data_IF_267403074243
#
_entry.id   IF_267403074243
#
_cell.length_a   1.000
_cell.length_b   1.000
_cell.length_c   1.000
_cell.angle_alpha   90.00
_cell.angle_beta   90.00
_cell.angle_gamma   90.00
#
_symmetry.space_group_name_H-M   'P 1'
#
loop_
_entity.id
_entity.type
_entity.pdbx_description
1 polymer ?
#
# COMPACT_ATOMS: atom_id res chain seq x y z
N UNK A 1 -9.81 14.01 1.49
CA UNK A 1 -9.69 14.82 0.49
C UNK A 1 -8.95 13.54 -0.30
N UNK A 2 -9.84 12.91 -1.77
CA UNK A 2 -9.25 12.13 -2.57
C UNK A 2 -8.48 12.84 -3.33
N UNK A 3 -7.41 12.39 -4.33
CA UNK A 3 -6.64 12.99 -5.48
C UNK A 3 -7.54 12.48 -6.55
N UNK A 4 -7.58 13.07 -7.55
CA UNK A 4 -7.64 12.28 -8.87
C UNK A 4 -6.06 11.55 -9.55
N UNK A 5 -6.00 10.40 -10.08
CA UNK A 5 -5.09 10.24 -10.49
C UNK A 5 -4.48 11.05 -11.53
N UNK A 6 -4.76 11.61 -12.25
CA UNK A 6 -3.92 12.71 -12.97
C UNK A 6 -3.36 13.80 -12.90
N UNK A 7 -3.81 13.96 -11.40
CA UNK A 7 -3.25 15.39 -10.12
C UNK A 7 -2.03 14.48 -9.78
N UNK A 8 -2.03 13.31 -9.63
CA UNK A 8 -0.81 12.64 -9.38
C UNK A 8 0.34 12.27 -10.31
N UNK A 9 -0.37 12.23 -11.69
CA UNK A 9 0.65 11.51 -12.90
C UNK A 9 1.42 12.77 -12.94
N UNK A 10 0.67 13.70 -13.13
CA UNK A 10 1.63 15.27 -13.58
C UNK A 10 2.65 16.16 -12.71
N UNK A 11 3.10 14.96 -11.69
CA UNK A 11 3.53 15.27 -10.46
C UNK A 11 5.56 15.36 -11.44
N UNK A 12 6.07 16.09 -11.46
CA UNK A 12 7.50 15.72 -11.84
C UNK A 12 8.28 14.71 -11.21
N UNK A 13 9.01 13.43 -11.91
CA UNK A 13 9.59 12.41 -11.42
C UNK A 13 8.28 11.24 -10.81
N UNK A 14 6.86 11.62 -11.26
CA UNK A 14 6.60 10.57 -10.93
C UNK A 14 6.40 9.40 -11.81
N UNK A 15 6.37 8.01 -11.32
CA UNK A 15 6.30 7.12 -12.23
C UNK A 15 4.81 6.25 -11.75
N UNK A 16 3.62 6.61 -12.62
CA UNK A 16 2.78 6.14 -11.69
C UNK A 16 2.46 4.50 -12.39
N UNK A 17 1.91 4.09 -11.53
CA UNK A 17 1.09 2.62 -12.10
C UNK A 17 0.17 1.89 -12.16
N UNK A 18 -0.69 1.95 -12.56
CA UNK A 18 -1.94 1.84 -12.91
C UNK A 18 -2.29 0.92 -13.20
N UNK A 19 -2.04 -0.19 -13.60
CA UNK A 19 -2.35 -1.57 -14.16
C UNK A 19 -1.55 -2.61 -14.62
N UNK A 20 -1.93 -3.91 -14.19
CA UNK A 20 -0.37 -5.15 -14.49
C UNK A 20 -0.29 -4.98 -16.06
N UNK A 21 -0.90 -4.42 -17.09
CA UNK A 21 -0.59 -4.44 -18.48
C UNK A 21 0.35 -3.14 -18.98
N UNK A 22 1.26 -2.65 -17.99
CA UNK A 22 1.94 -1.62 -18.12
C UNK A 22 3.41 -2.36 -17.95
N UNK A 23 4.06 -2.02 -19.68
CA UNK A 23 5.46 -2.98 -19.20
C UNK A 23 6.87 -2.22 -18.66
N UNK A 24 7.66 -3.05 -18.47
CA UNK A 24 7.90 -3.71 -17.68
C UNK A 24 8.16 -3.26 -16.40
N UNK A 25 7.62 -3.77 -15.47
CA UNK A 25 7.82 -3.68 -13.12
C UNK A 25 9.49 -3.83 -13.42
N UNK A 26 10.35 -3.30 -14.03
CA UNK A 26 11.81 -3.62 -14.00
C UNK A 26 12.13 -2.41 -13.15
N UNK A 27 11.43 -1.54 -12.93
CA UNK A 27 11.05 -0.61 -11.35
C UNK A 27 10.29 -0.61 -10.08
N UNK A 28 10.43 -1.71 -10.17
CA UNK A 28 10.31 -2.63 -8.81
C UNK A 28 11.09 -1.88 -7.49
N UNK A 29 10.49 -1.52 -6.63
CA UNK A 29 11.65 -0.55 -5.92
C UNK A 29 12.17 -1.26 -4.87
N UNK A 30 13.33 -1.61 -5.59
CA UNK A 30 14.61 -1.31 -4.58
C UNK A 30 14.69 -0.85 -3.99
N UNK A 31 14.35 -0.56 -3.11
CA UNK A 31 14.43 0.76 -1.58
C UNK A 31 13.24 0.63 -0.72
N UNK A 32 12.76 1.37 -0.80
CA UNK A 32 11.44 1.88 0.93
C UNK A 32 10.34 1.80 0.06
N UNK A 33 9.55 1.00 0.46
CA UNK A 33 7.96 0.99 -0.11
C UNK A 33 7.08 1.51 1.26
N UNK A 34 6.59 2.56 1.11
CA UNK A 34 5.29 3.30 2.16
C UNK A 34 4.21 3.34 1.59
N UNK A 35 3.22 3.15 2.69
CA UNK A 35 1.83 2.65 2.65
C UNK A 35 1.11 4.19 3.04
N UNK A 36 0.62 5.35 2.07
CA UNK A 36 0.16 6.47 2.70
C UNK A 36 -0.93 6.44 1.74
N UNK A 37 -2.27 7.12 2.43
CA UNK A 37 -2.64 7.09 3.23
C UNK A 37 -3.27 5.41 3.85
N UNK A 38 -2.63 4.50 5.03
CA UNK A 38 -3.34 3.03 5.35
C UNK A 38 -4.81 2.87 5.66
N UNK A 39 -5.70 3.15 4.67
CA UNK A 39 -7.12 2.92 5.60
C UNK A 39 -7.24 1.64 6.45
N UNK A 40 -8.72 1.57 6.95
CA UNK A 40 -9.14 0.25 7.90
C UNK A 40 -8.49 -1.07 6.40
N UNK A 41 -9.34 -0.65 5.42
CA UNK A 41 -9.43 -1.84 4.68
C UNK A 41 -8.35 -2.09 4.25
N UNK A 42 -7.23 -1.24 3.91
CA UNK A 42 -5.85 -1.50 3.39
C UNK A 42 -5.30 -2.00 4.38
N UNK A 43 -5.02 -1.72 5.55
CA UNK A 43 -4.41 -2.94 7.09
C UNK A 43 -5.14 -3.49 7.04
N UNK A 44 -6.09 -4.21 7.44
CA UNK A 44 -6.98 -5.68 7.44
C UNK A 44 -6.23 -6.71 6.47
N UNK A 45 -6.76 -6.02 5.14
CA UNK A 45 -6.03 -6.85 4.06
C UNK A 45 -4.68 -7.14 3.97
N UNK A 46 -3.60 -6.19 4.58
CA UNK A 46 -2.22 -6.41 4.63
C UNK A 46 -1.87 -7.34 5.89
N UNK A 47 -2.69 -7.14 7.15
CA UNK A 47 -2.48 -8.46 8.11
C UNK A 47 -2.64 -9.45 7.73
N UNK A 48 -3.77 -9.61 6.78
CA UNK A 48 -4.60 -10.87 6.34
C UNK A 48 -3.65 -11.87 5.15
N UNK A 49 -2.53 -10.57 4.50
CA UNK A 49 -1.53 -11.36 3.16
C UNK A 49 -2.99 -11.44 1.56
N UNK A 50 -3.58 -10.36 2.07
CA UNK A 50 -4.66 -10.34 1.09
C UNK A 50 -3.86 -9.53 0.01
N UNK A 51 -3.76 -9.73 -1.33
CA UNK A 51 -3.05 -9.18 -2.32
C UNK A 51 -4.07 -9.21 -3.90
N UNK A 52 -5.28 -8.75 -3.61
CA UNK A 52 -6.41 -8.82 -4.68
C UNK A 52 -7.07 -7.62 -5.53
N UNK A 53 -5.52 -6.43 -5.29
CA UNK A 53 -6.13 -5.79 -6.68
C UNK A 53 -3.96 -5.40 -6.05
N UNK A 54 -3.48 -4.47 -7.64
CA UNK A 54 -2.65 -4.22 -8.19
C UNK A 54 -1.03 -3.51 -6.99
N UNK A 55 -1.76 -2.60 -5.98
CA UNK A 55 -1.20 -2.10 -4.61
C UNK A 55 -0.63 -3.38 -3.94
N UNK A 56 -2.10 -3.80 -3.19
CA UNK A 56 -1.64 -5.10 -2.59
C UNK A 56 -0.42 -5.65 -3.45
N UNK A 57 -0.70 -6.38 -4.57
CA UNK A 57 0.33 -7.41 -4.68
C UNK A 57 1.34 -7.23 -5.15
N UNK A 58 1.70 -5.70 -5.73
CA UNK A 58 2.72 -5.13 -5.80
C UNK A 58 3.70 -4.90 -3.93
N UNK A 59 2.93 -4.67 -3.20
CA UNK A 59 3.16 -4.37 -1.87
C UNK A 59 3.93 -6.14 -1.37
N UNK A 60 2.91 -7.30 -1.28
CA UNK A 60 3.58 -8.35 -1.31
C UNK A 60 4.77 -8.55 -2.11
N UNK A 61 5.23 -8.48 -3.60
CA UNK A 61 6.19 -8.14 -4.18
C UNK A 61 7.17 -7.49 -3.63
N UNK A 62 6.95 -6.13 -2.83
CA UNK A 62 8.20 -5.75 -2.15
C UNK A 62 8.42 -6.61 -0.60
N UNK A 63 7.69 -6.97 0.26
CA UNK A 63 8.00 -7.43 1.09
C UNK A 63 8.65 -8.97 1.01
N UNK A 64 8.40 -9.48 -0.22
CA UNK A 64 9.18 -11.15 -0.63
C UNK A 64 10.32 -10.52 -1.10
N UNK A 65 10.75 -9.35 -1.80
CA UNK A 65 12.20 -8.95 -2.54
C UNK A 65 12.86 -7.91 -1.16
N UNK A 66 12.21 -8.26 0.00
CA UNK A 66 12.91 -7.59 1.68
C UNK A 66 12.81 -6.03 1.17
N UNK A 67 12.61 -5.68 0.35
CA UNK A 67 12.10 -3.92 0.71
C UNK A 67 11.71 -3.49 2.11
N UNK A 68 12.50 -2.28 2.30
CA UNK A 68 11.86 -1.86 3.75
C UNK A 68 10.61 -1.09 3.57
N UNK A 69 9.63 -1.41 4.27
CA UNK A 69 8.39 -1.62 4.01
C UNK A 69 8.09 -0.57 5.21
N UNK A 70 7.17 0.62 5.48
CA UNK A 70 6.56 1.36 6.69
C UNK A 70 4.88 1.79 6.14
N UNK A 71 4.21 1.16 7.25
CA UNK A 71 2.87 1.35 6.94
C UNK A 71 2.50 2.71 7.74
N UNK A 72 1.37 3.30 7.25
CA UNK A 72 1.45 5.08 7.55
C UNK A 72 -0.55 4.79 8.09
N UNK A 73 -0.57 4.27 8.61
CA UNK A 73 -2.35 4.03 9.50
C UNK A 73 -3.33 5.54 9.73
N UNK A 74 -3.85 5.35 8.49
CA UNK A 74 -4.67 6.88 8.66
C UNK A 74 -6.41 6.29 8.63
N UNK A 75 -6.96 5.87 10.20
CA UNK A 75 -7.73 5.19 10.12
C UNK A 75 -8.43 5.73 11.27
N UNK A 76 -10.03 6.16 10.83
CA UNK A 76 -10.83 6.93 12.39
C UNK A 76 -10.59 5.78 13.53
N UNK A 77 -10.57 6.93 14.45
CA UNK A 77 -10.53 6.97 16.04
C UNK A 77 -11.23 5.02 16.55
N UNK A 78 -12.84 5.71 15.66
CA UNK A 78 -13.87 4.46 15.91
C UNK A 78 -13.19 3.49 15.10
N UNK A 79 -12.95 3.05 14.15
CA UNK A 79 -12.25 1.97 13.30
C UNK A 79 -10.78 1.53 14.34
N UNK A 80 -9.88 2.51 14.46
CA UNK A 80 -8.76 2.18 15.24
C UNK A 80 -9.39 0.91 16.67
N UNK A 81 -10.23 1.09 16.89
CA UNK A 81 -10.78 0.26 18.42
C UNK A 81 -11.12 -0.70 18.04
N UNK A 82 -11.58 -1.04 16.85
CA UNK A 82 -12.62 -2.46 15.94
C UNK A 82 -11.59 -3.50 16.62
N UNK A 83 -12.04 -4.27 17.37
CA UNK A 83 -11.17 -5.97 17.21
C UNK A 83 -9.89 -6.55 16.50
N UNK A 84 -10.56 -6.06 15.32
CA UNK A 84 -10.01 -6.80 14.19
C UNK A 84 -8.46 -6.11 13.78
N UNK A 85 -8.24 -4.81 14.24
CA UNK A 85 -6.83 -3.60 14.31
C UNK A 85 -6.16 -4.20 15.23
N UNK A 86 -6.70 -4.53 16.32
CA UNK A 86 -5.78 -4.89 17.57
C UNK A 86 -5.41 -6.31 17.16
N UNK A 87 -5.94 -7.24 16.83
CA UNK A 87 -5.45 -8.87 16.24
C UNK A 87 -4.21 -8.02 15.42
N UNK A 88 -4.28 -7.73 14.22
CA UNK A 88 -3.30 -7.04 13.08
C UNK A 88 -2.48 -5.85 13.22
N UNK A 89 -2.31 -5.61 15.07
CA UNK A 89 -1.23 -4.71 15.52
C UNK A 89 0.25 -5.45 15.42
N UNK A 90 0.46 -6.76 15.21
CA UNK A 90 1.80 -7.70 14.99
C UNK A 90 2.58 -6.91 13.53
N UNK A 91 1.96 -6.24 12.66
CA UNK A 91 2.48 -5.47 11.47
C UNK A 91 3.36 -4.55 12.02
N UNK A 92 3.63 -4.24 13.41
CA UNK A 92 4.18 -3.32 13.83
C UNK A 92 5.88 -3.32 12.88
#
# INVERSE_FOLDING_TARGET
>A
MVLSPQQIHNIPGNHPILNYAQPPLDSFPFGTMLIALCTFNTFNKLALGIADNLAMSMLADAIDAGCSTFIAPSINYGLWKHPQVKVNETLR
#
